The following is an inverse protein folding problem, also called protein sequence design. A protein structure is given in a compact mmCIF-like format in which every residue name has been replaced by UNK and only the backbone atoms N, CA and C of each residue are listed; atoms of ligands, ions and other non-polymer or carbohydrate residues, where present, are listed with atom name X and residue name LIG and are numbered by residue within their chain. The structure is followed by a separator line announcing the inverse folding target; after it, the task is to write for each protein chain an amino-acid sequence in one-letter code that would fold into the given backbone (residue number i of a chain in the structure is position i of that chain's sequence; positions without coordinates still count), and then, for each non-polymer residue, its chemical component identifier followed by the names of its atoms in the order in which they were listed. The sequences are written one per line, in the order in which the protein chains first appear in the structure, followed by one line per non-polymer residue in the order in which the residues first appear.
data_IF_962873612387
#
_entry.id   IF_962873612387
#
_cell.length_a   1.000
_cell.length_b   1.000
_cell.length_c   1.000
_cell.angle_alpha   90.00
_cell.angle_beta   90.00
_cell.angle_gamma   90.00
#
_symmetry.space_group_name_H-M   'P 1'
#
loop_
_entity.id
_entity.type
_entity.pdbx_description
1 polymer ?
#
# COMPACT_ATOMS: atom_id res chain seq x y z
N UNK A 1 -43.35 -19.21 26.33
CA UNK A 1 -42.18 -19.58 25.26
C UNK A 1 -41.64 -18.38 25.43
N UNK A 2 -40.56 -18.01 25.99
CA UNK A 2 -39.46 -16.83 25.96
C UNK A 2 -38.44 -16.92 24.89
N UNK A 3 -38.44 -16.47 24.14
CA UNK A 3 -37.67 -15.89 22.87
C UNK A 3 -36.42 -15.02 24.01
N UNK A 4 -35.14 -16.12 23.83
CA UNK A 4 -34.41 -15.66 24.55
C UNK A 4 -33.08 -15.05 23.19
N UNK A 5 -33.56 -13.08 23.20
CA UNK A 5 -32.41 -12.66 22.18
C UNK A 5 -30.80 -12.62 22.52
N UNK A 6 -30.33 -13.51 22.33
CA UNK A 6 -29.16 -13.20 22.46
C UNK A 6 -28.29 -12.13 21.66
N UNK A 7 -28.15 -11.00 22.66
CA UNK A 7 -27.63 -9.71 21.87
C UNK A 7 -25.88 -9.94 21.82
N UNK A 8 -25.44 -10.46 20.57
CA UNK A 8 -23.68 -10.50 20.30
C UNK A 8 -23.44 -9.05 20.37
N UNK A 9 -23.10 -8.50 21.57
CA UNK A 9 -22.31 -7.09 21.50
C UNK A 9 -21.42 -7.33 20.46
N UNK A 10 -21.71 -6.87 19.38
CA UNK A 10 -20.69 -6.52 18.03
C UNK A 10 -19.91 -5.38 18.88
N UNK A 11 -18.68 -5.56 18.94
CA UNK A 11 -17.61 -4.79 19.37
C UNK A 11 -16.92 -4.24 17.78
N UNK A 12 -17.32 -3.10 17.13
CA UNK A 12 -16.74 -3.28 15.63
C UNK A 12 -15.55 -2.44 16.19
N UNK A 13 -14.32 -3.73 15.72
CA UNK A 13 -12.95 -3.51 15.48
C UNK A 13 -12.38 -2.27 14.63
N UNK A 14 -12.64 -1.24 14.75
CA UNK A 14 -12.30 0.07 13.91
C UNK A 14 -10.98 -0.52 13.19
N UNK A 15 -11.20 -0.93 12.26
CA UNK A 15 -9.66 -1.20 11.54
C UNK A 15 -9.13 0.11 10.99
N UNK A 16 -8.27 0.18 12.05
CA UNK A 16 -6.59 1.22 11.83
C UNK A 16 -6.14 0.70 10.35
N UNK A 17 -6.51 2.15 9.69
CA UNK A 17 -5.43 2.68 8.35
C UNK A 17 -4.34 3.05 9.16
N UNK A 18 -3.11 2.21 7.68
CA UNK A 18 -2.14 3.56 8.03
C UNK A 18 -2.31 4.77 7.35
N UNK A 19 -1.65 6.02 8.08
CA UNK A 19 -1.27 7.37 7.41
C UNK A 19 -0.62 7.31 6.04
N UNK A 20 -1.01 7.54 5.68
CA UNK A 20 0.44 7.55 4.02
C UNK A 20 0.90 9.00 3.91
N UNK A 21 1.60 8.65 3.09
CA UNK A 21 2.52 9.93 3.08
C UNK A 21 2.56 10.94 1.95
N UNK A 22 3.16 11.36 1.80
CA UNK A 22 3.05 12.42 -0.03
C UNK A 22 3.22 11.73 -1.21
N UNK A 23 2.38 12.01 -1.87
CA UNK A 23 2.72 10.96 -3.31
C UNK A 23 2.15 9.62 -2.78
N UNK A 24 1.31 8.95 -1.81
CA UNK A 24 1.00 7.96 -1.59
C UNK A 24 -0.67 7.92 -1.55
N UNK A 25 -1.33 6.77 -1.89
CA UNK A 25 -3.21 6.73 -1.43
C UNK A 25 -3.43 5.47 -0.57
N UNK A 26 -4.24 5.52 -0.18
CA UNK A 26 -4.56 4.35 0.43
C UNK A 26 -5.24 3.08 0.10
N UNK A 27 -4.41 1.95 0.02
CA UNK A 27 -5.21 0.91 -0.61
C UNK A 27 -5.54 -0.29 0.41
N UNK A 28 -6.85 0.21 0.47
CA UNK A 28 -7.81 -0.85 1.87
C UNK A 28 -7.02 -2.08 1.98
N UNK A 29 -7.20 -2.70 0.43
CA UNK A 29 -6.84 -3.97 0.21
C UNK A 29 -5.53 -4.72 0.31
N UNK A 30 -4.25 -4.11 0.10
CA UNK A 30 -3.56 -4.27 -0.14
C UNK A 30 -2.82 -4.84 -1.52
N UNK A 31 -3.66 -4.84 -2.59
CA UNK A 31 -3.51 -5.85 -3.71
C UNK A 31 -2.62 -4.54 -4.44
N UNK A 32 -2.57 -3.59 -4.15
CA UNK A 32 -1.48 -2.50 -5.48
C UNK A 32 -0.52 -2.06 -5.27
N UNK A 33 -0.19 -2.66 -3.75
CA UNK A 33 1.10 -2.57 -3.35
C UNK A 33 2.55 -3.25 -3.83
N UNK A 34 2.33 -4.35 -4.29
CA UNK A 34 3.30 -5.48 -5.31
C UNK A 34 3.58 -4.86 -6.42
N UNK A 35 3.21 -3.82 -6.84
CA UNK A 35 3.03 -3.61 -8.42
C UNK A 35 3.28 -1.65 -8.47
N UNK A 36 3.84 -1.23 -7.29
CA UNK A 36 4.44 -0.13 -6.88
C UNK A 36 5.83 -0.19 -8.02
N UNK A 37 6.00 1.32 -9.32
CA UNK A 37 6.49 1.26 -9.53
C UNK A 37 8.22 1.68 -8.66
N UNK A 38 8.76 1.04 -9.09
CA UNK A 38 10.09 1.15 -7.71
C UNK A 38 11.40 2.18 -8.46
N UNK A 39 12.07 3.06 -8.10
CA UNK A 39 13.31 3.70 -8.24
C UNK A 39 14.22 2.90 -8.94
N UNK A 40 14.88 3.04 -9.90
CA UNK A 40 16.28 2.02 -10.59
C UNK A 40 15.72 0.68 -10.56
N UNK A 41 14.43 -0.08 -11.24
CA UNK A 41 14.12 -1.22 -10.90
C UNK A 41 13.50 -0.96 -12.46
N UNK A 42 14.32 -1.63 -13.64
CA UNK A 42 12.93 -2.20 -14.74
C UNK A 42 11.78 -2.89 -14.64
N UNK A 43 10.91 -2.22 -15.11
CA UNK A 43 9.48 -2.77 -14.99
C UNK A 43 9.39 -4.49 -15.41
N UNK A 44 9.00 -4.99 -14.38
CA UNK A 44 9.04 -6.33 -14.43
C UNK A 44 8.11 -6.47 -16.29
N UNK A 45 8.49 -7.69 -16.94
CA UNK A 45 7.60 -8.26 -18.07
C UNK A 45 6.24 -8.50 -17.84
N UNK A 46 5.81 -8.83 -16.71
CA UNK A 46 4.20 -9.38 -16.38
C UNK A 46 4.59 -8.73 -14.83
N UNK A 47 3.45 -8.16 -14.83
CA UNK A 47 2.59 -7.36 -13.37
C UNK A 47 2.96 -8.77 -12.36
N UNK A 48 2.93 -8.53 -11.25
CA UNK A 48 2.11 -9.01 -10.33
C UNK A 48 0.54 -9.27 -10.04
N UNK A 49 0.03 -11.09 -10.67
CA UNK A 49 -1.23 -11.18 -10.87
C UNK A 49 -2.66 -10.63 -10.11
N UNK A 50 -1.92 -10.13 -8.49
CA UNK A 50 -2.50 -9.69 -7.33
C UNK A 50 -3.19 -8.86 -7.68
N UNK A 51 -2.62 -8.03 -8.47
CA UNK A 51 -3.19 -6.26 -8.85
C UNK A 51 -3.90 -6.26 -10.06
N UNK A 52 -4.82 -7.26 -10.95
CA UNK A 52 -5.59 -7.24 -11.40
C UNK A 52 -7.00 -8.07 -10.71
N UNK A 53 -6.23 -8.32 -9.28
CA UNK A 53 -7.37 -8.95 -8.37
C UNK A 53 -8.63 -8.50 -7.87
N UNK A 54 -9.66 -8.17 -7.89
CA UNK A 54 -10.67 -7.85 -7.69
C UNK A 54 -11.27 -8.33 -6.06
N UNK A 55 -10.76 -9.26 -5.60
CA UNK A 55 -10.60 -9.91 -4.07
C UNK A 55 -9.88 -8.68 -2.92
N UNK A 56 -10.11 -8.48 -1.67
CA UNK A 56 -9.59 -7.74 -0.80
C UNK A 56 -9.13 -8.99 0.18
N UNK A 57 -7.59 -9.23 -0.24
CA UNK A 57 -7.11 -10.60 0.37
C UNK A 57 -6.00 -10.17 1.98
N UNK A 58 -5.50 -8.33 1.53
CA UNK A 58 -4.71 -8.01 1.92
C UNK A 58 -4.96 -6.90 3.22
N UNK A 59 -3.88 -6.70 4.47
CA UNK A 59 -4.41 -5.60 5.05
C UNK A 59 -4.10 -4.61 4.03
N UNK A 60 -4.66 -3.16 4.50
CA UNK A 60 -4.61 -2.00 4.01
C UNK A 60 -2.71 -1.51 4.42
N UNK A 61 -2.62 -0.79 2.58
CA UNK A 61 -1.52 0.19 2.53
C UNK A 61 -1.48 0.85 1.92
N UNK A 62 -0.18 1.61 2.64
CA UNK A 62 -0.08 3.40 1.26
C UNK A 62 0.96 2.67 0.33
N UNK A 63 -0.05 2.85 -1.15
CA UNK A 63 0.97 2.88 -2.38
C UNK A 63 0.81 4.10 -3.11
N UNK A 64 1.94 4.50 -3.74
CA UNK A 64 2.29 5.12 -4.64
C UNK A 64 1.63 5.34 -5.66
N UNK A 65 0.90 6.87 -5.88
CA UNK A 65 -0.01 7.26 -6.63
C UNK A 65 1.02 7.21 -7.98
N UNK A 66 -0.11 7.05 -9.25
CA UNK A 66 0.37 7.38 -11.04
C UNK A 66 1.75 8.13 -11.59
N UNK A 67 2.29 7.72 -11.54
CA UNK A 67 3.74 8.68 -11.95
C UNK A 67 4.47 8.93 -10.88
N UNK A 68 4.34 8.24 -9.61
CA UNK A 68 5.63 8.24 -8.82
C UNK A 68 5.96 7.18 -8.45
N UNK A 69 6.89 6.97 -8.34
CA UNK A 69 8.39 5.98 -8.18
C UNK A 69 8.98 5.75 -6.64
N UNK A 70 8.84 4.37 -5.89
CA UNK A 70 8.80 4.14 -4.72
C UNK A 70 10.75 4.14 -4.88
N UNK A 71 11.37 4.84 -3.90
CA UNK A 71 12.28 4.97 -3.70
C UNK A 71 12.78 4.56 -2.50
N UNK A 72 13.60 2.63 -2.77
CA UNK A 72 14.13 2.00 -2.01
C UNK A 72 14.87 2.24 -0.52
N UNK A 73 15.66 3.64 -0.67
CA UNK A 73 16.47 4.21 0.05
C UNK A 73 15.79 4.31 1.46
N UNK A 74 14.56 5.96 0.79
CA UNK A 74 14.29 6.24 1.74
C UNK A 74 13.07 5.83 2.20
N UNK A 75 11.97 5.68 1.27
CA UNK A 75 11.26 4.70 1.35
C UNK A 75 10.17 5.46 0.87
N UNK A 76 9.75 6.91 0.39
CA UNK A 76 9.07 7.30 -0.30
C UNK A 76 8.53 7.60 -1.50
N UNK A 77 7.42 7.77 -1.92
CA UNK A 77 7.20 8.10 -3.64
C UNK A 77 7.58 9.32 -4.45
N UNK A 78 8.73 9.33 -5.03
CA UNK A 78 9.55 10.53 -5.65
C UNK A 78 8.79 10.23 -7.23
N UNK A 79 9.45 11.49 -7.65
CA UNK A 79 9.33 11.44 -8.97
C UNK A 79 10.45 10.94 -9.86
N UNK A 80 10.33 10.37 -10.77
CA UNK A 80 11.70 9.68 -11.26
C UNK A 80 12.67 10.47 -11.53
N UNK A 81 12.66 11.64 -11.81
CA UNK A 81 13.85 12.46 -11.82
C UNK A 81 14.26 12.57 -10.60
N UNK A 82 13.64 12.21 -9.12
CA UNK A 82 14.32 12.62 -8.06
C UNK A 82 14.71 11.14 -7.47
N UNK A 83 14.76 9.73 -8.10
CA UNK A 83 15.20 8.51 -7.66
C UNK A 83 16.92 8.64 -7.51
N UNK A 84 17.47 9.33 -7.97
CA UNK A 84 18.90 9.45 -8.39
C UNK A 84 19.53 10.14 -6.99
N UNK A 85 18.67 11.15 -6.57
CA UNK A 85 18.89 11.84 -5.36
C UNK A 85 19.23 11.81 -3.93
N UNK A 86 18.82 10.26 -3.62
CA UNK A 86 19.10 9.88 -1.95
C UNK A 86 20.07 8.89 -2.18
N UNK A 87 21.74 9.71 -2.16
CA UNK A 87 22.63 8.57 -1.67
C UNK A 87 22.80 8.51 0.10
N UNK A 88 23.02 7.15 -0.02
CA UNK A 88 23.59 6.75 1.80
C UNK A 88 24.76 7.44 1.87
N UNK A 89 24.21 8.43 2.95
CA UNK A 89 25.57 9.27 3.76
C UNK A 89 25.47 7.96 4.96
N UNK A 90 27.09 7.25 5.08
CA UNK A 90 27.94 6.46 5.80
C UNK A 90 27.80 7.63 7.01
N UNK A 91 27.56 7.58 7.91
CA UNK A 91 27.73 8.34 9.35
C UNK A 91 28.21 7.25 9.93
#
# INVERSE_FOLDING_TARGET
MFLLVSLCSAKTVRKSYPKCGENEWLDVCGTKKPCEAKCSEEPPEEEDPICRSFSCPGPAACVCEDGFYRDTVIGDCVREEECDQHEIIHV
#
